data_IF_222548188893
#
_entry.id   IF_222548188893
#
_cell.length_a   1.000
_cell.length_b   1.000
_cell.length_c   1.000
_cell.angle_alpha   90.00
_cell.angle_beta   90.00
_cell.angle_gamma   90.00
#
_symmetry.space_group_name_H-M   'P 1'
#
loop_
_entity.id
_entity.type
_entity.pdbx_description
1 polymer ?
#
# COMPACT_ATOMS: atom_id res chain seq x y z
N UNK A 1 29.89 17.49 -10.09
CA UNK A 1 30.27 16.02 -10.20
C UNK A 1 28.71 15.05 -10.46
N UNK A 2 28.48 14.69 -11.27
CA UNK A 2 27.52 14.14 -11.54
C UNK A 2 26.80 12.82 -10.91
N UNK A 3 26.61 12.33 -9.66
CA UNK A 3 26.40 10.98 -8.98
C UNK A 3 25.40 10.40 -9.68
N UNK A 4 26.27 9.92 -11.00
CA UNK A 4 25.92 9.12 -11.26
C UNK A 4 25.95 6.84 -10.59
N UNK A 5 24.85 7.12 -10.42
CA UNK A 5 24.03 5.90 -9.43
C UNK A 5 24.79 4.75 -10.72
N UNK A 6 25.70 3.63 -9.99
CA UNK A 6 26.11 2.54 -10.86
C UNK A 6 24.69 1.52 -10.92
N UNK A 7 25.27 1.32 -12.47
CA UNK A 7 23.58 0.42 -12.84
C UNK A 7 23.98 -0.86 -12.44
N UNK A 8 24.79 -1.27 -11.64
CA UNK A 8 24.90 -2.65 -11.05
C UNK A 8 23.82 -3.02 -9.86
N UNK A 9 23.76 -1.43 -9.28
CA UNK A 9 22.79 -1.49 -8.13
C UNK A 9 20.91 -1.68 -8.22
N UNK A 10 20.65 -1.80 -9.63
CA UNK A 10 19.33 -1.62 -10.20
C UNK A 10 18.90 -3.44 -9.89
N UNK A 11 20.13 -4.20 -9.92
CA UNK A 11 19.75 -5.76 -10.57
C UNK A 11 19.29 -6.23 -9.09
N UNK A 12 19.36 -5.90 -8.03
CA UNK A 12 18.35 -6.73 -6.84
C UNK A 12 16.81 -6.39 -7.64
N UNK A 13 16.33 -7.69 -8.29
CA UNK A 13 15.16 -7.62 -8.19
C UNK A 13 14.36 -7.70 -7.15
N UNK A 14 14.03 -7.07 -6.48
CA UNK A 14 13.10 -5.79 -5.00
C UNK A 14 11.88 -7.56 -5.71
N UNK A 15 11.45 -8.28 -4.33
CA UNK A 15 10.36 -9.50 -4.38
C UNK A 15 9.26 -7.92 -5.19
N UNK A 16 7.96 -8.59 -6.10
CA UNK A 16 7.28 -7.86 -5.73
C UNK A 16 5.91 -8.15 -4.62
N UNK A 17 5.66 -6.84 -4.23
CA UNK A 17 4.75 -7.10 -2.68
C UNK A 17 3.25 -7.21 -3.27
N UNK A 18 2.38 -8.20 -3.34
CA UNK A 18 1.26 -8.20 -3.56
C UNK A 18 0.29 -7.32 -2.59
N UNK A 19 0.73 -7.59 -1.50
CA UNK A 19 0.04 -6.72 -0.28
C UNK A 19 0.07 -5.08 -0.73
N UNK A 20 0.84 -4.86 -1.40
CA UNK A 20 1.11 -3.09 -1.99
C UNK A 20 -0.30 -2.75 -2.79
N UNK A 21 -0.07 -4.10 -4.27
CA UNK A 21 -1.06 -4.28 -4.93
C UNK A 21 -2.36 -3.88 -4.57
N UNK A 22 -2.92 -5.02 -3.71
CA UNK A 22 -3.96 -4.97 -2.78
C UNK A 22 -4.12 -3.87 -2.20
N UNK A 23 -3.81 -2.94 -1.66
CA UNK A 23 -3.69 -1.57 -1.04
C UNK A 23 -4.15 -0.91 -2.35
N UNK A 24 -3.11 -0.65 -3.50
CA UNK A 24 -3.27 0.54 -4.08
C UNK A 24 -4.67 0.75 -5.26
N UNK A 25 -4.68 -1.21 -5.17
CA UNK A 25 -6.47 -1.33 -5.65
C UNK A 25 -7.58 -0.75 -5.27
N UNK A 26 -6.97 -0.63 -3.40
CA UNK A 26 -8.36 -0.33 -2.61
C UNK A 26 -8.68 1.03 -2.41
N UNK A 27 -7.24 2.01 -2.14
CA UNK A 27 -7.27 2.89 -2.56
C UNK A 27 -8.00 3.77 -3.67
N UNK A 28 -7.74 3.19 -5.03
CA UNK A 28 -8.45 3.76 -5.76
C UNK A 28 -10.10 2.82 -5.86
N UNK A 29 -10.79 1.88 -4.91
CA UNK A 29 -11.60 1.82 -4.98
C UNK A 29 -12.14 0.80 -5.89
N UNK A 30 -11.40 -0.03 -6.65
CA UNK A 30 -11.36 -1.10 -7.56
C UNK A 30 -11.57 -2.59 -6.98
N UNK A 31 -12.59 -3.15 -7.50
CA UNK A 31 -12.85 -4.43 -6.77
C UNK A 31 -11.51 -5.49 -8.10
N UNK A 32 -10.82 -6.46 -7.23
CA UNK A 32 -10.36 -7.48 -8.39
C UNK A 32 -10.56 -7.82 -9.87
N UNK A 33 -11.76 -7.97 -9.60
CA UNK A 33 -12.83 -8.30 -11.04
C UNK A 33 -12.03 -6.81 -12.40
N UNK A 34 -12.83 -5.55 -11.12
CA UNK A 34 -12.31 -4.21 -12.41
C UNK A 34 -10.80 -3.95 -12.58
N UNK A 35 -9.97 -4.29 -11.63
CA UNK A 35 -8.19 -4.45 -11.84
C UNK A 35 -8.60 -5.23 -12.96
N UNK A 36 -8.71 -6.31 -12.92
CA UNK A 36 -8.51 -7.66 -13.95
C UNK A 36 -8.99 -7.06 -15.86
N UNK A 37 -10.07 -6.58 -15.58
CA UNK A 37 -10.69 -6.41 -16.90
C UNK A 37 -9.71 -4.87 -17.69
N UNK A 38 -9.16 -4.30 -16.55
CA UNK A 38 -8.84 -3.27 -17.07
C UNK A 38 -6.96 -3.69 -17.74
N UNK A 39 -6.64 -4.51 -17.06
CA UNK A 39 -5.28 -4.88 -17.26
C UNK A 39 -5.16 -6.37 -18.22
N UNK A 40 -6.14 -6.51 -18.94
CA UNK A 40 -6.75 -7.68 -19.08
C UNK A 40 -5.57 -8.99 -18.98
N UNK A 41 -6.16 -9.36 -17.71
CA UNK A 41 -5.51 -10.67 -16.94
C UNK A 41 -6.65 -11.44 -16.19
N UNK A 42 -6.58 -12.49 -16.11
CA UNK A 42 -7.54 -13.18 -14.84
C UNK A 42 -7.98 -12.87 -13.52
N UNK A 43 -9.31 -12.10 -12.70
CA UNK A 43 -9.30 -12.06 -11.50
C UNK A 43 -8.80 -12.75 -10.70
N UNK A 44 -8.38 -14.30 -11.18
CA UNK A 44 -7.58 -15.04 -10.10
C UNK A 44 -6.29 -14.52 -10.12
N UNK A 45 -5.42 -14.77 -11.33
CA UNK A 45 -4.36 -13.59 -11.21
C UNK A 45 -3.84 -12.63 -10.44
N UNK A 46 -5.06 -11.95 -10.32
CA UNK A 46 -4.90 -10.85 -9.72
C UNK A 46 -4.99 -11.32 -7.80
N UNK A 47 -6.33 -12.04 -7.51
CA UNK A 47 -6.02 -12.69 -6.07
C UNK A 47 -4.84 -13.55 -6.06
N UNK A 48 -4.31 -14.02 -7.03
CA UNK A 48 -3.01 -14.94 -6.57
C UNK A 48 -1.66 -13.77 -6.24
N UNK A 49 -1.63 -13.05 -6.85
CA UNK A 49 -1.04 -11.76 -6.72
C UNK A 49 -0.86 -10.84 -5.13
N UNK A 50 -1.63 -10.70 -5.28
CA UNK A 50 -2.23 -9.67 -3.64
C UNK A 50 -2.28 -10.86 -2.18
N UNK A 51 -2.41 -12.15 -2.59
CA UNK A 51 -2.04 -13.24 -1.92
C UNK A 51 -0.60 -13.73 -1.59
N UNK A 52 0.30 -13.70 -2.32
CA UNK A 52 1.20 -14.36 -2.38
C UNK A 52 1.63 -15.30 -2.55
N UNK A 53 1.07 -15.64 -3.76
CA UNK A 53 0.79 -17.10 -4.83
C UNK A 53 1.82 -16.93 -5.72
N UNK A 54 1.96 -15.82 -6.06
CA UNK A 54 2.50 -15.29 -7.77
C UNK A 54 3.30 -14.11 -6.86
N UNK A 55 4.78 -14.31 -6.86
CA UNK A 55 5.48 -13.29 -6.38
C UNK A 55 6.49 -12.57 -7.26
N UNK A 56 6.36 -13.45 -8.46
CA UNK A 56 6.91 -12.80 -9.52
C UNK A 56 6.31 -12.09 -11.25
N UNK A 57 5.33 -11.52 -11.05
CA UNK A 57 4.79 -10.60 -12.23
C UNK A 57 5.97 -9.98 -13.34
N UNK A 58 5.61 -10.56 -14.31
CA UNK A 58 6.64 -9.90 -15.45
C UNK A 58 6.27 -8.06 -15.17
N UNK A 59 7.69 -7.59 -15.79
CA UNK A 59 8.01 -6.42 -16.07
C UNK A 59 6.24 -5.40 -16.67
N UNK A 60 6.20 -6.16 -17.41
CA UNK A 60 5.13 -5.09 -18.06
C UNK A 60 3.81 -5.35 -17.18
N UNK A 61 3.48 -6.29 -16.67
CA UNK A 61 2.15 -6.62 -15.52
C UNK A 61 2.38 -5.40 -14.86
N UNK A 62 3.67 -5.32 -13.98
CA UNK A 62 4.24 -4.12 -12.93
C UNK A 62 3.66 -3.11 -13.24
N UNK A 63 4.17 -2.89 -14.85
CA UNK A 63 3.77 -1.34 -15.04
C UNK A 63 2.06 -1.35 -16.06
N UNK A 64 1.72 -2.06 -16.03
CA UNK A 64 0.23 -2.05 -16.30
C UNK A 64 -0.38 -1.35 -14.98
N UNK A 65 0.01 -2.43 -13.48
CA UNK A 65 -0.40 -1.85 -12.45
C UNK A 65 -0.33 -0.53 -12.46
N UNK A 66 0.96 0.01 -12.11
CA UNK A 66 1.52 1.48 -12.11
C UNK A 66 0.81 2.57 -12.69
N UNK A 67 0.51 2.31 -13.74
CA UNK A 67 -0.41 3.08 -14.92
C UNK A 67 -1.76 3.31 -14.63
N UNK A 68 -2.43 2.13 -14.21
CA UNK A 68 -4.00 1.87 -14.35
C UNK A 68 -4.09 2.52 -12.66
N UNK A 69 -2.76 2.09 -11.31
CA UNK A 69 -3.58 2.48 -10.24
C UNK A 69 -2.84 4.14 -9.54
N UNK A 70 -2.37 4.28 -10.56
CA UNK A 70 -1.50 5.38 -10.67
C UNK A 70 -0.41 5.62 -9.33
N UNK A 71 0.44 5.08 -9.42
CA UNK A 71 1.29 4.09 -8.57
C UNK A 71 2.92 4.18 -8.64
N UNK A 72 3.95 4.48 -8.27
CA UNK A 72 4.69 4.25 -9.08
C UNK A 72 5.44 2.91 -8.91
N UNK A 73 6.11 2.38 -10.23
CA UNK A 73 6.91 1.15 -9.85
C UNK A 73 7.31 0.48 -8.67
N UNK A 74 8.45 1.36 -8.48
CA UNK A 74 9.24 0.83 -7.39
C UNK A 74 8.32 1.12 -5.65
N UNK A 75 6.84 1.64 -5.79
CA UNK A 75 5.61 1.29 -4.68
C UNK A 75 5.46 -0.54 -4.60
N UNK A 76 5.61 -1.13 -6.11
CA UNK A 76 4.91 -2.41 -5.88
C UNK A 76 6.47 -3.53 -5.66
N UNK A 77 7.81 -2.75 -5.69
CA UNK A 77 8.79 -3.62 -5.03
C UNK A 77 9.71 -3.34 -3.56
N UNK A 78 8.58 -2.64 -2.71
CA UNK A 78 9.19 -2.21 -1.90
C UNK A 78 8.86 -3.75 -0.49
N UNK A 79 9.50 -3.87 0.35
CA UNK A 79 9.58 -4.79 1.29
C UNK A 79 9.02 -3.99 2.73
N UNK A 80 8.80 -2.78 2.55
CA UNK A 80 8.24 -2.42 4.02
C UNK A 80 6.92 -2.81 4.87
N UNK A 81 7.48 -3.63 5.47
CA UNK A 81 6.19 -3.94 6.07
C UNK A 81 5.45 -2.73 7.15
N UNK A 82 4.72 -1.93 7.42
CA UNK A 82 4.45 -0.95 8.53
C UNK A 82 2.90 -1.76 9.18
N UNK A 83 3.32 -2.58 9.97
CA UNK A 83 2.42 -2.80 11.45
C UNK A 83 1.78 -1.35 12.07
N UNK A 84 0.63 -1.49 11.71
CA UNK A 84 -0.45 -0.10 12.37
C UNK A 84 -0.84 -0.61 13.19
N UNK A 85 -0.61 -0.88 14.68
CA UNK A 85 -1.61 -1.12 15.63
C UNK A 85 -2.79 -0.89 15.55
N UNK A 86 -3.87 -1.47 15.30
CA UNK A 86 -5.04 -1.72 15.39
C UNK A 86 -5.71 -0.57 16.14
N UNK A 87 -5.54 0.45 16.73
CA UNK A 87 -6.44 0.89 17.61
C UNK A 87 -8.19 1.01 17.65
N UNK A 88 -8.26 -0.16 18.75
CA UNK A 88 -9.96 -0.63 18.90
C UNK A 88 -11.11 0.84 19.03
N UNK A 89 -10.49 2.08 19.46
CA UNK A 89 -11.12 3.30 19.74
C UNK A 89 -12.13 4.15 18.83
N UNK A 90 -10.88 4.07 17.88
CA UNK A 90 -11.88 4.58 16.44
C UNK A 90 -12.91 4.04 15.56
N UNK A 91 -12.51 2.68 15.75
CA UNK A 91 -13.95 2.09 14.56
C UNK A 91 -15.18 1.61 15.54
N UNK A 92 -15.84 2.38 16.18
CA UNK A 92 -16.88 2.16 17.23
C UNK A 92 -17.80 3.01 16.66
N UNK A 93 -17.66 4.17 15.94
CA UNK A 93 -18.70 4.28 14.86
C UNK A 93 -19.11 4.40 13.38
N UNK A 94 -17.85 3.14 13.12
CA UNK A 94 -17.83 2.35 11.73
C UNK A 94 -18.68 1.21 11.29
N UNK A 95 -18.98 0.68 12.99
CA UNK A 95 -19.24 -0.36 13.06
C UNK A 95 -20.84 -0.86 12.26
N UNK A 96 -21.13 0.27 12.11
CA UNK A 96 -22.92 0.23 11.59
C UNK A 96 -22.59 0.29 10.06
N UNK A 97 -21.60 0.21 9.28
CA UNK A 97 -21.12 0.64 8.05
C UNK A 97 -20.76 -0.34 7.08
N UNK A 98 -21.10 -0.25 6.33
CA UNK A 98 -20.97 -1.91 5.22
C UNK A 98 -19.17 -2.05 5.19
N UNK A 99 -19.70 -3.63 5.44
CA UNK A 99 -18.11 -4.21 5.52
C UNK A 99 -17.25 -3.64 4.39
N UNK A 100 -17.48 -3.35 3.27
CA UNK A 100 -16.76 -3.31 2.39
C UNK A 100 -16.00 -1.67 2.61
N UNK A 101 -16.91 -0.71 2.70
CA UNK A 101 -16.41 0.69 3.40
C UNK A 101 -15.56 0.55 4.64
N UNK A 102 -15.50 -0.22 5.51
CA UNK A 102 -14.80 -0.21 7.11
C UNK A 102 -13.10 -1.03 6.04
N UNK A 103 -12.94 -1.94 5.56
CA UNK A 103 -12.41 -2.53 4.62
C UNK A 103 -11.62 -1.73 3.71
N UNK A 104 -11.87 -0.69 3.35
CA UNK A 104 -11.65 0.50 2.58
C UNK A 104 -11.04 1.39 3.28
N UNK A 105 -11.69 2.20 4.24
CA UNK A 105 -10.94 3.01 5.35
C UNK A 105 -9.80 2.24 6.01
N UNK A 106 -10.03 1.35 6.82
CA UNK A 106 -8.91 0.69 7.33
C UNK A 106 -7.39 0.44 6.58
N UNK A 107 -7.56 0.27 5.03
CA UNK A 107 -6.31 0.15 3.97
C UNK A 107 -5.99 1.62 4.10
N UNK A 108 -7.19 2.66 3.72
CA UNK A 108 -6.34 4.12 3.40
C UNK A 108 -5.64 4.28 4.81
N UNK A 109 -6.22 3.90 5.78
CA UNK A 109 -5.41 4.42 7.77
C UNK A 109 -3.68 3.94 7.10
N UNK A 110 -4.07 2.30 7.22
CA UNK A 110 -2.44 1.62 6.94
C UNK A 110 -1.82 2.32 5.81
N UNK A 111 -2.08 2.83 4.55
CA UNK A 111 -1.52 3.73 3.63
C UNK A 111 -0.85 4.85 3.95
N UNK A 112 -1.71 5.97 4.71
CA UNK A 112 -1.52 6.97 5.21
C UNK A 112 -0.51 6.77 6.17
N UNK A 113 -0.41 6.05 7.23
CA UNK A 113 0.71 4.93 8.26
C UNK A 113 1.94 4.78 7.28
N UNK A 114 2.16 4.09 6.16
CA UNK A 114 3.10 3.89 5.51
C UNK A 114 3.75 5.01 5.26
N UNK A 115 3.12 5.99 4.51
CA UNK A 115 3.47 7.96 4.23
C UNK A 115 4.32 8.07 5.24
N UNK A 116 3.99 7.96 6.67
CA UNK A 116 3.86 8.80 7.54
C UNK A 116 5.25 8.85 8.45
N UNK A 117 5.16 7.28 7.92
CA UNK A 117 6.62 6.13 8.76
C UNK A 117 7.71 6.84 7.72
N UNK A 118 7.51 6.31 6.26
CA UNK A 118 8.32 7.06 5.41
C UNK A 118 9.02 8.47 5.53
N UNK A 119 7.90 9.54 5.73
CA UNK A 119 8.42 10.76 6.01
C UNK A 119 8.95 11.11 7.86
N UNK A 120 8.81 10.29 8.93
CA UNK A 120 9.67 9.81 9.58
C UNK A 120 11.28 9.31 10.02
N UNK A 121 11.11 8.65 9.04
CA UNK A 121 13.02 8.63 7.97
C UNK A 121 13.70 9.92 7.37
N UNK A 122 12.93 10.85 6.96
CA UNK A 122 13.86 12.14 6.70
C UNK A 122 13.20 13.17 7.62
N UNK A 123 12.36 13.31 7.82
CA UNK A 123 11.99 14.33 8.79
C UNK A 123 11.57 14.22 10.28
N UNK A 124 12.81 15.07 11.30
CA UNK A 124 12.38 14.86 12.68
C UNK A 124 11.30 15.89 12.74
N UNK A 125 9.66 15.23 13.16
CA UNK A 125 8.61 15.57 13.56
C UNK A 125 8.71 15.64 15.49
N UNK A 126 8.49 17.20 15.69
CA UNK A 126 8.50 17.51 16.96
C UNK A 126 7.31 16.83 17.74
N UNK A 127 7.46 16.15 18.80
CA UNK A 127 6.66 15.28 19.55
C UNK A 127 5.10 16.30 19.94
N UNK A 128 3.80 15.52 19.73
CA UNK A 128 3.24 16.09 20.24
C UNK A 128 2.65 16.42 21.32
N UNK A 129 2.62 17.59 21.62
CA UNK A 129 2.36 17.94 23.13
C UNK A 129 1.19 18.10 22.91
N UNK A 130 0.24 17.58 23.48
CA UNK A 130 -1.14 17.46 23.79
C UNK A 130 -1.12 17.71 25.55
N UNK A 131 -2.08 18.87 25.46
CA UNK A 131 -2.48 19.37 26.89
C UNK A 131 -2.89 17.54 28.11
N UNK A 132 -2.33 17.69 28.65
CA UNK A 132 -3.15 16.59 29.68
C UNK A 132 -4.71 16.83 29.69
N UNK A 133 -5.96 16.11 29.17
CA UNK A 133 -7.05 16.69 29.78
C UNK A 133 -7.92 15.16 30.91
N UNK A 134 -7.78 15.96 32.03
CA UNK A 134 -8.17 15.03 32.83
C UNK A 134 -9.51 14.13 32.50
N UNK A 135 -9.75 13.06 32.61
CA UNK A 135 -11.09 12.21 32.73
C UNK A 135 -11.56 12.24 33.51
N UNK A 136 -12.55 12.97 33.48
CA UNK A 136 -14.23 13.29 34.75
C UNK A 136 -14.78 12.04 34.66
#
# INVERSE_FOLDING_TARGET
>A
MENVIPFEKITSVKHFNGERLKIARIWRGYSAKQLSDMIGVNRQTISMYENGKLDRPEFTTIQKFSETLQFPIKFFLEDVKVEVEKSTTYFRSLLTTNKKYRVEQEEKINFIAVIFNMLNEYLEFEKLNLPHIPRN
#
